data_IF_464990297978
#
_entry.id   IF_464990297978
#
_cell.length_a   1.000
_cell.length_b   1.000
_cell.length_c   1.000
_cell.angle_alpha   90.00
_cell.angle_beta   90.00
_cell.angle_gamma   90.00
#
_symmetry.space_group_name_H-M   'P 1'
#
loop_
_entity.id
_entity.type
_entity.pdbx_description
1 polymer ?
#
# COMPACT_ATOMS: atom_id res chain seq x y z
N UNK A 1 6.81 -23.86 -48.61
CA UNK A 1 6.61 -24.09 -46.82
C UNK A 1 6.83 -22.71 -46.17
N UNK A 2 5.95 -22.64 -45.68
CA UNK A 2 6.13 -21.76 -44.26
C UNK A 2 4.91 -22.98 -43.27
N UNK A 3 5.29 -22.25 -41.95
CA UNK A 3 3.88 -22.61 -40.91
C UNK A 3 4.95 -24.37 -39.87
N UNK A 4 5.86 -23.93 -39.82
CA UNK A 4 6.59 -25.13 -39.16
C UNK A 4 7.12 -24.32 -37.44
N UNK A 5 7.30 -23.11 -37.46
CA UNK A 5 7.74 -22.19 -36.87
C UNK A 5 6.73 -21.69 -35.87
N UNK A 6 5.65 -20.74 -36.62
CA UNK A 6 4.29 -20.49 -35.73
C UNK A 6 3.64 -21.43 -34.92
N UNK A 7 3.59 -22.73 -35.43
CA UNK A 7 3.19 -23.80 -34.54
C UNK A 7 4.07 -24.05 -33.52
N UNK A 8 5.64 -24.40 -33.36
CA UNK A 8 6.14 -24.50 -32.18
C UNK A 8 6.25 -23.42 -30.70
N UNK A 9 5.94 -22.25 -31.37
CA UNK A 9 5.51 -20.56 -30.47
C UNK A 9 4.11 -21.14 -30.00
N UNK A 10 3.03 -21.52 -30.97
CA UNK A 10 1.92 -21.97 -30.13
C UNK A 10 1.67 -23.13 -29.58
N UNK A 11 2.18 -24.02 -29.80
CA UNK A 11 2.44 -24.82 -28.99
C UNK A 11 3.40 -25.37 -27.58
N UNK A 12 4.19 -23.93 -26.73
CA UNK A 12 4.96 -24.09 -26.24
C UNK A 12 4.12 -22.84 -25.57
N UNK A 13 3.55 -22.43 -25.88
CA UNK A 13 2.59 -21.37 -25.00
C UNK A 13 1.77 -22.02 -24.47
N UNK A 14 0.83 -22.74 -25.59
CA UNK A 14 -0.53 -23.94 -24.87
C UNK A 14 0.20 -24.84 -23.50
N UNK A 15 1.71 -25.53 -23.67
CA UNK A 15 2.08 -26.19 -22.75
C UNK A 15 2.34 -25.46 -21.52
N UNK A 16 3.11 -23.94 -21.76
CA UNK A 16 3.01 -23.23 -20.78
C UNK A 16 1.63 -22.65 -20.07
N UNK A 17 0.99 -22.59 -20.59
CA UNK A 17 -0.75 -22.46 -19.57
C UNK A 17 -0.46 -23.44 -18.71
N UNK A 18 -0.95 -24.81 -18.96
CA UNK A 18 -0.85 -26.59 -18.28
C UNK A 18 -0.05 -26.24 -17.13
N UNK A 19 0.81 -25.57 -17.01
CA UNK A 19 1.84 -25.73 -16.01
C UNK A 19 2.37 -24.04 -15.10
N UNK A 20 1.68 -22.90 -15.40
CA UNK A 20 1.97 -21.57 -14.63
C UNK A 20 1.79 -21.72 -13.34
N UNK A 21 0.90 -22.76 -12.36
CA UNK A 21 0.69 -23.08 -10.81
C UNK A 21 0.79 -24.47 -10.33
N UNK A 22 1.15 -24.28 -9.04
CA UNK A 22 1.13 -25.62 -8.75
C UNK A 22 -0.14 -26.05 -7.87
N UNK A 23 -1.38 -26.97 -8.68
CA UNK A 23 -2.48 -27.02 -7.78
C UNK A 23 -2.45 -27.69 -6.72
N UNK A 24 -1.38 -28.64 -6.43
CA UNK A 24 -1.34 -29.15 -4.58
C UNK A 24 -1.22 -28.51 -3.81
N UNK A 25 -0.33 -27.40 -3.91
CA UNK A 25 -0.63 -26.18 -2.98
C UNK A 25 -1.85 -25.48 -2.68
N UNK A 26 -2.87 -25.67 -4.13
CA UNK A 26 -4.10 -24.85 -3.77
C UNK A 26 -4.86 -25.67 -2.99
N UNK A 27 -5.26 -24.72 -1.76
CA UNK A 27 -6.09 -25.44 -1.02
C UNK A 27 -7.26 -24.40 -1.05
N UNK A 28 -9.06 -25.34 -1.34
CA UNK A 28 -10.11 -24.51 -1.35
C UNK A 28 -11.09 -24.74 -0.64
N UNK A 29 -11.73 -24.17 0.22
CA UNK A 29 -12.96 -24.33 1.38
C UNK A 29 -13.98 -23.62 1.39
N UNK A 30 -14.97 -23.69 1.42
CA UNK A 30 -16.58 -22.64 1.42
C UNK A 30 -15.75 -21.29 0.64
N UNK A 31 -15.89 -21.70 -1.29
CA UNK A 31 -15.60 -20.17 -1.69
C UNK A 31 -14.38 -19.08 -1.08
N UNK A 32 -13.49 -20.08 -0.45
CA UNK A 32 -11.74 -19.64 -0.18
C UNK A 32 -10.81 -20.57 -0.73
N UNK A 33 -9.75 -19.58 -1.13
CA UNK A 33 -8.56 -20.43 -1.46
C UNK A 33 -7.34 -19.63 -1.09
N UNK A 34 -6.31 -20.61 -0.58
CA UNK A 34 -4.90 -20.16 -0.14
C UNK A 34 -3.74 -21.15 -1.11
N UNK A 35 -3.22 -20.12 -1.74
CA UNK A 35 -1.91 -20.54 -2.82
C UNK A 35 -0.86 -19.18 -1.88
N UNK A 36 -0.01 -20.26 -1.18
CA UNK A 36 0.96 -20.10 0.05
C UNK A 36 2.29 -20.14 -0.10
N UNK A 37 3.35 -19.90 -0.42
CA UNK A 37 4.40 -20.14 0.18
C UNK A 37 4.74 -20.58 -1.64
N UNK A 38 4.51 -20.25 -2.84
CA UNK A 38 5.08 -20.77 -3.85
C UNK A 38 6.33 -19.83 -5.12
N UNK A 39 6.72 -18.69 -4.24
CA UNK A 39 7.54 -17.91 -4.61
C UNK A 39 7.23 -17.63 -5.61
N UNK A 40 5.57 -17.31 -6.15
CA UNK A 40 4.76 -16.69 -7.49
C UNK A 40 5.07 -14.98 -7.50
N UNK A 41 5.68 -14.95 -8.81
CA UNK A 41 6.00 -13.18 -8.38
C UNK A 41 4.58 -12.71 -9.27
N UNK A 42 3.52 -13.28 -9.92
CA UNK A 42 2.47 -12.84 -10.30
C UNK A 42 1.47 -13.89 -10.13
N UNK A 43 -0.03 -13.52 -9.91
CA UNK A 43 -1.27 -14.23 -9.78
C UNK A 43 -1.36 -15.68 -11.23
N UNK A 44 -1.42 -16.72 -10.93
CA UNK A 44 -0.96 -17.36 -12.16
C UNK A 44 -2.32 -17.42 -12.59
N UNK A 45 -2.62 -17.82 -14.14
CA UNK A 45 -3.70 -17.69 -15.15
C UNK A 45 -4.53 -19.28 -14.48
N UNK A 46 -3.75 -19.67 -14.34
CA UNK A 46 -4.46 -21.39 -13.78
C UNK A 46 -5.15 -21.14 -12.70
N UNK A 47 -5.04 -20.16 -11.92
CA UNK A 47 -5.40 -20.14 -10.21
C UNK A 47 -6.42 -19.40 -10.71
N UNK A 48 -6.56 -18.21 -11.42
CA UNK A 48 -7.91 -17.60 -11.83
C UNK A 48 -8.52 -18.02 -12.98
N UNK A 49 -8.72 -19.70 -13.46
CA UNK A 49 -9.15 -20.41 -13.85
C UNK A 49 -10.03 -21.24 -13.18
N UNK A 50 -9.77 -21.90 -11.77
CA UNK A 50 -10.35 -22.59 -10.67
C UNK A 50 -11.00 -21.95 -9.85
N UNK A 51 -10.38 -20.44 -9.45
CA UNK A 51 -10.98 -19.69 -8.72
C UNK A 51 -11.81 -18.41 -8.78
N UNK A 52 -11.49 -18.07 -10.02
CA UNK A 52 -11.43 -16.53 -9.87
C UNK A 52 -13.05 -16.15 -9.99
N UNK A 53 -14.21 -16.79 -10.48
CA UNK A 53 -15.29 -16.51 -9.87
C UNK A 53 -16.17 -16.85 -9.47
N UNK A 54 -15.66 -17.58 -8.47
CA UNK A 54 -16.81 -18.21 -6.75
C UNK A 54 -15.89 -17.91 -5.61
N UNK A 55 -14.46 -17.25 -5.73
CA UNK A 55 -14.00 -17.27 -4.81
C UNK A 55 -14.31 -15.17 -3.86
N UNK A 56 -14.80 -15.69 -2.62
CA UNK A 56 -15.00 -15.18 -2.08
C UNK A 56 -13.42 -14.23 -1.00
N UNK A 57 -12.66 -15.04 -0.64
CA UNK A 57 -11.76 -15.20 0.32
C UNK A 57 -10.30 -15.68 -0.24
N UNK A 58 -9.27 -14.65 -0.67
CA UNK A 58 -8.14 -15.26 -1.36
C UNK A 58 -6.87 -15.11 -0.45
N UNK A 59 -6.20 -16.02 0.09
CA UNK A 59 -4.73 -16.03 0.65
C UNK A 59 -4.07 -15.92 -0.16
N UNK A 60 -3.09 -15.17 -0.84
CA UNK A 60 -1.40 -15.48 -1.31
C UNK A 60 -0.36 -15.04 -0.75
N UNK A 61 -0.54 -15.09 0.86
CA UNK A 61 0.45 -14.91 1.45
C UNK A 61 1.94 -15.70 1.04
N UNK A 62 3.24 -14.95 1.13
CA UNK A 62 4.00 -15.89 1.50
C UNK A 62 4.81 -16.11 0.22
N UNK A 63 4.28 -15.40 -1.14
CA UNK A 63 4.89 -15.47 -1.94
C UNK A 63 5.74 -14.36 -2.37
N UNK A 64 6.01 -13.94 -4.26
CA UNK A 64 7.41 -13.37 -4.34
C UNK A 64 6.00 -12.10 -5.25
N UNK A 65 5.05 -12.34 -5.19
CA UNK A 65 4.27 -11.22 -5.68
C UNK A 65 5.05 -9.83 -5.52
N UNK A 66 4.87 -9.39 -7.11
CA UNK A 66 5.77 -7.66 -7.51
C UNK A 66 4.24 -7.07 -8.29
N UNK A 67 3.16 -8.05 -8.51
CA UNK A 67 2.07 -7.30 -9.38
C UNK A 67 0.88 -7.89 -8.81
N UNK A 68 -0.59 -7.38 -9.23
CA UNK A 68 -1.98 -8.34 -8.70
C UNK A 68 -2.61 -7.83 -9.62
N UNK A 69 -2.05 -7.93 -11.04
CA UNK A 69 -2.85 -7.03 -12.22
C UNK A 69 -4.19 -8.46 -12.40
N UNK A 70 -3.61 -9.25 -11.88
CA UNK A 70 -5.10 -10.52 -12.43
C UNK A 70 -5.93 -10.12 -12.09
N UNK A 71 -5.89 -9.55 -10.70
CA UNK A 71 -7.42 -9.80 -9.56
C UNK A 71 -8.76 -9.03 -10.02
N UNK A 72 -7.98 -8.38 -11.16
CA UNK A 72 -9.32 -7.50 -11.93
C UNK A 72 -10.56 -8.71 -12.60
N UNK A 73 -9.93 -9.77 -12.39
CA UNK A 73 -11.00 -11.16 -12.78
C UNK A 73 -11.64 -11.60 -11.56
N UNK A 74 -11.93 -11.52 -10.21
CA UNK A 74 -12.63 -11.87 -9.19
C UNK A 74 -13.17 -11.02 -8.86
N UNK A 75 -14.98 -11.38 -9.59
CA UNK A 75 -15.80 -10.56 -9.51
C UNK A 75 -16.47 -10.55 -8.02
N UNK A 76 -16.17 -11.55 -6.95
CA UNK A 76 -16.78 -11.47 -5.44
C UNK A 76 -15.87 -11.33 -4.40
N UNK A 77 -14.99 -11.26 -4.69
CA UNK A 77 -13.72 -11.42 -3.61
C UNK A 77 -14.34 -10.05 -2.53
N UNK A 78 -14.26 -10.97 -1.49
CA UNK A 78 -14.48 -10.07 -0.22
C UNK A 78 -13.54 -9.91 0.53
N UNK A 79 -12.11 -10.48 0.58
CA UNK A 79 -11.22 -10.96 1.69
C UNK A 79 -9.76 -11.12 0.68
N UNK A 80 -9.20 -10.17 0.90
CA UNK A 80 -7.38 -10.49 0.03
C UNK A 80 -6.48 -10.39 0.91
N UNK A 81 -5.74 -11.48 1.49
CA UNK A 81 -4.64 -11.29 1.98
C UNK A 81 -3.21 -11.39 1.27
N UNK A 82 -2.51 -10.51 1.02
CA UNK A 82 -1.51 -10.58 0.46
C UNK A 82 -0.09 -10.35 1.44
N UNK A 83 0.14 -10.49 2.17
CA UNK A 83 1.19 -10.62 3.56
C UNK A 83 2.38 -11.39 3.17
N UNK A 84 3.56 -11.53 3.37
CA UNK A 84 4.80 -11.43 3.19
C UNK A 84 4.73 -11.45 1.76
N UNK A 85 4.80 -10.61 0.93
CA UNK A 85 5.18 -10.14 -0.42
C UNK A 85 5.98 -9.57 -1.21
N UNK A 86 6.47 -8.81 -2.06
CA UNK A 86 7.33 -7.70 -2.84
C UNK A 86 6.70 -6.93 -3.74
N UNK A 87 5.40 -6.38 -3.20
CA UNK A 87 4.51 -5.57 -3.90
C UNK A 87 4.92 -4.45 -3.20
N UNK A 88 5.38 -3.49 -4.40
CA UNK A 88 6.02 -2.07 -4.13
C UNK A 88 4.88 -0.63 -4.47
N UNK A 89 3.11 -1.04 -5.45
CA UNK A 89 2.48 -0.05 -4.99
C UNK A 89 1.22 -1.13 -5.42
N UNK A 90 0.38 -0.41 -5.71
CA UNK A 90 -1.34 -0.60 -5.74
C UNK A 90 -1.48 -0.03 -7.38
N UNK A 91 -0.31 0.22 -8.21
CA UNK A 91 -1.45 1.08 -9.16
C UNK A 91 -2.12 0.05 -10.27
N UNK A 92 -1.49 -1.56 -10.30
CA UNK A 92 -2.37 -2.39 -11.10
C UNK A 92 -3.70 -3.34 -10.17
N UNK A 93 -4.04 -2.11 -8.91
CA UNK A 93 -4.86 -2.80 -8.25
C UNK A 93 -6.48 -2.01 -9.21
N UNK A 94 -7.58 -2.91 -9.42
CA UNK A 94 -8.97 -2.50 -10.34
C UNK A 94 -9.69 -2.27 -9.14
N UNK A 95 -10.83 -1.99 -9.92
CA UNK A 95 -11.83 -1.39 -9.19
C UNK A 95 -13.04 -2.93 -8.56
N UNK A 96 -12.82 -2.96 -7.21
CA UNK A 96 -13.42 -3.61 -6.81
C UNK A 96 -14.34 -3.58 -5.47
N UNK A 97 -15.89 -3.28 -5.93
CA UNK A 97 -16.72 -2.52 -4.99
C UNK A 97 -17.29 -3.69 -4.17
N UNK A 98 -16.94 -4.98 -4.31
CA UNK A 98 -17.25 -6.19 -3.07
C UNK A 98 -16.32 -6.29 -2.14
N UNK A 99 -14.54 -5.47 -2.16
CA UNK A 99 -13.64 -5.91 -1.09
C UNK A 99 -13.99 -5.37 0.10
N UNK A 100 -13.82 -6.21 1.12
CA UNK A 100 -14.31 -5.28 2.32
C UNK A 100 -13.06 -5.43 3.26
N UNK A 101 -12.08 -6.74 3.58
CA UNK A 101 -10.64 -6.87 3.84
C UNK A 101 -9.58 -6.88 3.20
N UNK A 102 -8.21 -6.12 3.21
CA UNK A 102 -7.35 -6.17 2.35
C UNK A 102 -6.43 -5.99 3.29
N UNK A 103 -4.94 -7.12 3.40
CA UNK A 103 -4.08 -7.46 4.15
C UNK A 103 -2.95 -7.48 3.83
N UNK A 104 -1.62 -6.39 3.54
CA UNK A 104 -0.89 -5.89 3.05
C UNK A 104 0.74 -5.72 3.66
N UNK A 105 0.74 -6.70 4.87
CA UNK A 105 1.74 -6.85 5.74
C UNK A 105 3.15 -7.31 5.08
N UNK A 106 4.19 -6.73 5.45
CA UNK A 106 5.37 -6.84 4.83
C UNK A 106 5.61 -7.24 3.63
N UNK A 107 5.42 -5.96 2.78
CA UNK A 107 5.68 -5.89 1.26
C UNK A 107 6.52 -4.65 1.07
N UNK A 108 6.90 -4.70 0.24
CA UNK A 108 7.94 -3.65 -0.40
C UNK A 108 7.48 -2.08 -0.99
N UNK A 109 6.34 -1.55 -0.07
CA UNK A 109 5.61 -0.37 0.04
C UNK A 109 6.21 1.12 0.24
N UNK A 110 6.66 1.87 -0.08
CA UNK A 110 7.52 3.02 0.29
C UNK A 110 6.29 4.23 0.18
N UNK A 111 5.57 4.20 -1.28
CA UNK A 111 4.74 5.51 -0.87
C UNK A 111 3.52 5.24 -0.23
N UNK A 112 3.34 5.78 0.69
CA UNK A 112 1.89 5.45 1.56
C UNK A 112 0.69 6.40 1.10
N UNK A 113 0.87 7.40 0.74
CA UNK A 113 0.01 8.19 0.05
C UNK A 113 -0.99 7.57 -1.13
N UNK A 114 -0.12 7.46 -2.01
CA UNK A 114 -0.58 6.34 -3.19
C UNK A 114 -1.47 5.42 -3.09
N UNK A 115 -0.81 4.51 -2.11
CA UNK A 115 -1.50 3.25 -1.95
C UNK A 115 -2.74 3.32 -1.23
N UNK A 116 -3.01 4.58 -0.09
CA UNK A 116 -4.15 4.58 0.25
C UNK A 116 -5.10 5.36 -0.74
N UNK A 117 -4.98 6.26 -1.52
CA UNK A 117 -5.55 7.17 -2.74
C UNK A 117 -5.72 5.83 -3.45
N UNK A 118 -5.25 4.85 -3.71
CA UNK A 118 -5.60 3.61 -4.65
C UNK A 118 -6.53 2.93 -4.20
N UNK A 119 -6.60 2.25 -2.43
CA UNK A 119 -7.32 1.71 -2.03
C UNK A 119 -8.69 2.49 -1.82
N UNK A 120 -8.65 3.99 -1.24
CA UNK A 120 -9.68 4.78 -1.60
C UNK A 120 -10.44 4.58 -2.62
N UNK A 121 -10.27 5.13 -3.87
CA UNK A 121 -10.91 5.27 -5.41
C UNK A 121 -11.14 3.63 -5.31
N UNK A 122 -10.51 2.54 -5.39
CA UNK A 122 -10.75 1.19 -6.19
C UNK A 122 -11.60 0.24 -5.12
N UNK A 123 -11.87 0.60 -3.64
CA UNK A 123 -12.43 -0.22 -2.98
C UNK A 123 -13.00 0.46 -1.95
N UNK A 124 -14.17 1.20 -2.44
CA UNK A 124 -15.20 1.98 -1.68
C UNK A 124 -16.23 1.22 -0.12
N UNK A 125 -16.30 -0.22 -0.14
CA UNK A 125 -16.46 -0.80 0.50
C UNK A 125 -15.70 -1.35 1.64
N UNK A 126 -14.51 -0.80 2.00
CA UNK A 126 -13.33 -1.78 2.72
C UNK A 126 -13.51 -1.17 3.96
N UNK A 127 -13.59 -2.37 4.90
CA UNK A 127 -13.56 -2.46 6.39
C UNK A 127 -12.50 -2.82 7.37
N UNK A 128 -11.42 -3.26 6.87
CA UNK A 128 -9.88 -3.72 7.06
C UNK A 128 -9.19 -3.58 5.77
N UNK A 129 -7.94 -2.93 6.89
CA UNK A 129 -6.77 -2.17 5.91
C UNK A 129 -5.60 -2.38 7.06
N UNK A 130 -5.11 -3.57 6.62
CA UNK A 130 -3.45 -3.77 7.07
C UNK A 130 -2.02 -3.05 6.27
N UNK A 131 -1.28 -2.55 6.81
CA UNK A 131 -0.26 -2.19 5.99
C UNK A 131 0.79 -2.05 7.14
N UNK A 132 1.38 -2.59 7.90
CA UNK A 132 2.48 -3.18 8.80
C UNK A 132 3.52 -3.45 7.90
N UNK A 133 4.64 -3.10 8.77
CA UNK A 133 6.06 -3.90 8.20
C UNK A 133 6.25 -3.62 6.75
N UNK A 134 5.55 -2.51 6.19
CA UNK A 134 6.03 -2.10 4.79
C UNK A 134 7.21 -0.71 5.26
N UNK A 135 8.32 -0.63 4.27
CA UNK A 135 9.48 0.46 4.67
C UNK A 135 8.78 2.00 4.26
N UNK A 136 7.66 2.01 3.70
CA UNK A 136 7.30 3.55 3.54
C UNK A 136 6.24 4.12 5.26
N UNK A 137 6.00 3.18 6.11
CA UNK A 137 5.16 3.22 7.07
C UNK A 137 5.91 3.53 8.67
N UNK A 138 5.23 4.01 9.50
CA UNK A 138 5.65 4.16 10.70
C UNK A 138 5.67 2.58 11.45
N UNK A 139 6.64 2.14 11.24
CA UNK A 139 6.87 0.09 12.80
C UNK A 139 6.46 0.92 13.62
N UNK A 140 5.39 0.37 14.16
CA UNK A 140 4.85 -0.01 15.49
C UNK A 140 5.57 -0.97 16.14
N UNK A 141 6.67 -1.57 15.78
CA UNK A 141 7.60 -2.75 16.24
C UNK A 141 9.32 -2.88 16.53
N UNK A 142 9.30 -2.22 15.65
CA UNK A 142 11.25 -2.09 15.16
C UNK A 142 12.11 -1.43 16.00
N UNK A 143 11.63 0.03 16.38
CA UNK A 143 12.87 0.70 16.61
C UNK A 143 12.64 1.68 18.11
N UNK A 144 13.01 0.90 19.05
CA UNK A 144 12.23 1.36 20.47
C UNK A 144 13.27 2.79 21.12
N UNK A 145 13.84 3.28 19.78
CA UNK A 145 14.75 4.25 20.33
C UNK A 145 14.33 6.12 19.54
N UNK A 146 13.46 5.75 19.00
CA UNK A 146 12.51 6.98 18.32
C UNK A 146 10.77 6.92 19.01
N UNK A 147 10.97 8.18 18.20
CA UNK A 147 9.08 8.92 18.95
C UNK A 147 7.81 8.16 17.69
N UNK A 148 7.84 7.05 17.90
CA UNK A 148 7.15 5.60 16.99
C UNK A 148 5.64 6.35 17.29
N UNK A 149 5.47 6.45 18.51
CA UNK A 149 3.75 6.48 18.99
C UNK A 149 3.40 7.55 18.03
N UNK A 150 3.48 9.05 18.00
CA UNK A 150 3.34 10.01 17.63
C UNK A 150 3.60 9.47 16.12
N UNK A 151 4.09 9.62 15.80
CA UNK A 151 4.42 9.25 14.03
C UNK A 151 3.56 8.00 13.47
N UNK A 152 3.11 7.12 14.71
CA UNK A 152 2.26 6.54 13.92
C UNK A 152 0.63 7.09 13.91
N UNK A 153 0.54 7.29 15.32
CA UNK A 153 -0.91 8.19 15.62
C UNK A 153 -1.19 9.47 14.03
N UNK A 154 -0.06 9.86 13.74
CA UNK A 154 -0.59 10.71 12.74
C UNK A 154 -0.47 10.06 11.56
N UNK A 155 0.16 9.56 11.55
CA UNK A 155 -0.26 8.43 9.84
C UNK A 155 -1.18 7.91 10.61
N UNK A 156 -1.84 7.30 11.19
CA UNK A 156 -3.38 6.53 11.71
C UNK A 156 -4.17 7.41 10.99
N UNK A 157 -4.42 8.98 11.59
CA UNK A 157 -5.27 9.53 11.24
C UNK A 157 -5.41 10.50 10.08
N UNK A 158 -3.80 10.43 9.64
CA UNK A 158 -3.95 10.74 7.90
C UNK A 158 -4.98 9.52 6.87
N UNK A 159 -4.27 8.32 7.24
CA UNK A 159 -5.03 6.95 6.55
C UNK A 159 -6.37 7.01 6.74
N UNK A 160 -7.04 7.34 7.98
CA UNK A 160 -8.64 7.16 8.24
C UNK A 160 -9.35 8.35 7.65
N UNK A 161 -8.38 9.68 6.86
CA UNK A 161 -9.20 11.03 6.95
C UNK A 161 -8.73 10.39 5.41
N UNK A 162 -8.52 9.65 4.18
CA UNK A 162 -8.40 8.90 3.19
C UNK A 162 -9.03 8.12 2.57
N UNK A 163 -9.28 7.15 3.53
CA UNK A 163 -9.64 5.69 3.26
C UNK A 163 -11.35 5.97 3.72
N UNK A 164 -12.23 5.29 3.01
CA UNK A 164 -13.61 5.49 3.04
C UNK A 164 -14.29 5.00 4.38
N UNK A 165 -15.63 6.15 4.69
CA UNK A 165 -15.79 5.92 5.86
C UNK A 165 -16.51 4.55 6.00
N UNK A 166 -16.85 3.57 5.32
CA UNK A 166 -16.57 2.20 6.06
C UNK A 166 -15.44 1.33 6.75
N UNK A 167 -14.38 1.95 6.89
CA UNK A 167 -13.53 1.23 7.70
C UNK A 167 -13.81 1.18 8.58
N UNK A 168 -13.84 0.22 9.59
CA UNK A 168 -13.63 -0.43 11.09
C UNK A 168 -12.41 -0.47 11.27
N UNK A 169 -11.69 -1.24 11.43
CA UNK A 169 -10.37 -1.70 12.05
C UNK A 169 -9.13 -1.06 10.48
N UNK A 170 -7.90 -0.42 11.17
CA UNK A 170 -6.82 -0.17 10.07
C UNK A 170 -5.79 -0.87 10.98
N UNK A 171 -4.86 -1.33 10.69
CA UNK A 171 -3.99 -2.37 10.91
C UNK A 171 -4.36 -3.51 12.14
N UNK A 172 -4.02 -3.49 13.59
CA UNK A 172 -3.86 -4.06 14.72
C UNK A 172 -5.14 -3.55 15.39
N UNK A 173 -5.53 -2.17 15.17
CA UNK A 173 -6.61 -1.68 16.23
C UNK A 173 -8.17 -0.84 15.41
N UNK A 174 -9.42 -0.71 15.98
CA UNK A 174 -10.38 -0.54 15.66
C UNK A 174 -10.33 1.11 15.51
N UNK A 175 -10.87 1.50 14.18
CA UNK A 175 -10.92 2.79 14.16
C UNK A 175 -12.55 3.17 15.47
N UNK A 176 -11.76 4.17 16.37
CA UNK A 176 -12.72 4.45 16.91
C UNK A 176 -13.62 6.31 16.38
N UNK A 177 -14.21 6.49 16.73
CA UNK A 177 -15.21 7.95 16.53
C UNK A 177 -14.50 8.99 17.10
N UNK A 178 -13.58 9.07 18.03
CA UNK A 178 -12.81 10.15 18.49
C UNK A 178 -11.45 10.98 17.06
N UNK A 179 -11.13 9.31 16.63
CA UNK A 179 -10.10 9.11 15.89
C UNK A 179 -11.39 9.52 14.05
N UNK A 180 -12.09 8.99 13.84
CA UNK A 180 -12.45 9.58 12.90
C UNK A 180 -13.01 11.36 13.04
N UNK A 181 -13.21 12.22 13.67
CA UNK A 181 -13.64 13.24 14.13
C UNK A 181 -12.04 14.31 13.80
N UNK A 182 -11.24 13.12 14.50
CA UNK A 182 -9.89 13.96 14.75
C UNK A 182 -9.01 14.56 13.35
N UNK A 183 -9.47 13.08 12.48
CA UNK A 183 -9.24 13.12 11.08
C UNK A 183 -9.96 13.81 10.28
N UNK A 184 -10.79 14.10 10.77
CA UNK A 184 -11.74 15.13 9.84
C UNK A 184 -11.00 16.92 9.82
N UNK A 185 -10.91 17.13 11.41
CA UNK A 185 -10.68 18.13 11.68
C UNK A 185 -9.21 18.23 11.15
N UNK A 186 -7.75 17.49 11.33
CA UNK A 186 -6.51 17.54 11.10
C UNK A 186 -5.81 16.61 10.31
N UNK A 187 -6.69 15.38 9.47
CA UNK A 187 -5.91 14.74 8.98
C UNK A 187 -5.59 14.78 7.66
N UNK A 188 -5.92 15.83 7.39
CA UNK A 188 -5.27 16.49 5.94
C UNK A 188 -4.02 17.03 6.10
N UNK A 189 -3.29 18.18 7.15
CA UNK A 189 -2.66 18.29 7.62
C UNK A 189 -1.31 17.16 8.06
N UNK A 190 -1.68 15.59 8.12
CA UNK A 190 -0.71 15.32 8.97
C UNK A 190 0.02 13.84 8.13
N UNK A 191 -0.32 14.50 6.98
CA UNK A 191 0.48 13.35 5.83
C UNK A 191 2.10 13.57 5.65
N UNK A 192 2.69 12.15 6.64
CA UNK A 192 4.51 12.15 6.38
C UNK A 192 4.92 12.17 5.48
N UNK A 193 5.78 12.98 4.98
CA UNK A 193 7.18 12.42 3.76
C UNK A 193 8.29 11.73 4.29
N UNK A 194 8.24 10.66 4.46
CA UNK A 194 9.35 9.39 4.82
C UNK A 194 10.39 9.69 3.77
N UNK A 195 11.18 10.78 3.81
CA UNK A 195 12.46 10.83 3.05
C UNK A 195 13.18 9.55 3.24
N UNK A 196 13.70 8.64 2.09
CA UNK A 196 14.58 7.50 1.48
C UNK A 196 16.05 7.88 2.13
N UNK A 197 16.24 7.23 3.05
CA UNK A 197 18.00 7.35 3.42
C UNK A 197 18.93 7.28 2.39
N UNK A 198 18.18 6.86 0.84
CA UNK A 198 19.23 6.52 -0.05
C UNK A 198 19.05 7.95 -0.77
N UNK A 199 18.23 8.73 -0.86
CA UNK A 199 18.50 9.95 -1.36
C UNK A 199 19.24 10.87 -0.42
N UNK A 200 19.77 10.31 0.60
CA UNK A 200 20.90 11.24 1.25
C UNK A 200 21.89 10.74 1.13
N UNK A 201 22.47 9.67 0.25
CA UNK A 201 23.58 8.66 0.14
C UNK A 201 24.51 9.75 -1.42
N UNK A 202 24.21 10.21 -2.17
CA UNK A 202 24.55 10.99 -3.29
C UNK A 202 25.22 12.13 -2.83
N UNK A 203 26.38 11.79 -2.18
CA UNK A 203 27.26 13.74 -1.57
C UNK A 203 28.44 13.11 -2.33
N UNK A 204 28.41 12.52 -3.39
CA UNK A 204 29.64 12.60 -3.71
C UNK A 204 29.96 14.27 -4.12
N UNK A 205 30.90 14.47 -3.18
CA UNK A 205 31.87 16.01 -3.17
C UNK A 205 31.98 16.39 -4.72
N UNK A 206 31.05 17.31 -5.19
CA UNK A 206 31.64 17.99 -6.30
C UNK A 206 31.07 19.47 -6.61
N UNK A 207 31.56 20.77 -6.18
CA UNK A 207 31.46 21.70 -6.30
C UNK A 207 30.41 22.08 -7.06
N UNK A 208 28.70 22.29 -6.90
CA UNK A 208 28.03 23.14 -7.33
C UNK A 208 26.83 23.52 -6.47
N UNK A 209 27.01 24.73 -5.77
CA UNK A 209 26.12 25.38 -4.69
C UNK A 209 25.71 26.35 -6.20
N UNK A 210 24.12 26.04 -6.45
CA UNK A 210 23.27 27.05 -6.73
C UNK A 210 22.14 26.35 -7.56
N UNK A 211 20.52 25.84 -7.79
CA UNK A 211 19.69 25.62 -8.85
C UNK A 211 18.75 24.68 -7.42
N UNK A 212 18.21 25.40 -6.11
CA UNK A 212 17.06 25.27 -5.69
C UNK A 212 16.92 26.34 -4.95
N UNK A 213 16.51 28.24 -5.64
CA UNK A 213 16.29 29.39 -5.10
C UNK A 213 15.65 29.73 -5.75
N UNK A 214 14.04 28.75 -5.49
CA UNK A 214 12.90 29.22 -5.79
C UNK A 214 12.19 29.06 -4.56
N UNK A 215 11.55 30.32 -4.45
CA UNK A 215 10.65 31.21 -3.61
C UNK A 215 9.33 29.97 -2.35
N UNK A 216 10.15 30.24 -1.05
CA UNK A 216 9.42 30.59 0.06
C UNK A 216 9.88 31.34 0.60
N UNK A 217 8.57 33.05 -0.02
CA UNK A 217 9.03 34.23 1.11
C UNK A 217 8.89 34.30 2.37
N UNK A 218 9.51 33.52 3.50
CA UNK A 218 9.64 33.66 5.14
C UNK A 218 10.09 35.13 5.47
N UNK A 219 9.38 35.73 5.70
CA UNK A 219 9.40 36.90 6.65
C UNK A 219 10.25 36.13 7.61
N UNK A 220 11.81 36.99 8.00
CA UNK A 220 11.68 36.24 9.24
C UNK A 220 11.26 36.77 10.60
N UNK A 221 11.46 36.02 11.72
CA UNK A 221 10.86 35.94 13.00
C UNK A 221 11.77 37.13 13.36
N UNK A 222 10.74 37.98 14.12
CA UNK A 222 11.47 39.93 14.67
C UNK A 222 12.33 39.05 15.70
N UNK A 223 13.67 39.74 15.34
CA UNK A 223 14.70 39.00 16.49
C UNK A 223 14.44 40.10 18.01
N UNK A 224 13.47 40.93 17.73
CA UNK A 224 13.40 41.62 19.32
C UNK A 224 12.16 41.01 20.23
N UNK A 225 12.62 40.60 21.37
CA UNK A 225 12.14 40.71 22.96
C UNK A 225 11.43 41.55 23.24
N UNK A 226 10.10 41.71 22.75
CA UNK A 226 9.01 42.91 22.90
C UNK A 226 9.04 42.15 24.44
N UNK A 227 9.21 43.49 25.44
CA UNK A 227 8.46 43.49 26.94
C UNK A 227 7.31 43.77 26.78
N UNK A 228 6.28 43.62 28.28
CA UNK A 228 4.86 43.35 28.46
C UNK A 228 4.69 45.29 28.35
N UNK A 229 5.45 46.13 28.35
CA UNK A 229 5.37 47.21 28.38
C UNK A 229 5.45 47.80 26.93
N UNK A 230 5.70 46.88 25.59
CA UNK A 230 6.06 47.97 24.52
C UNK A 230 4.91 48.08 23.56
N UNK A 231 3.66 48.02 24.33
CA UNK A 231 2.52 48.58 23.83
C UNK A 231 2.07 50.40 24.02
N UNK A 232 2.38 50.95 23.08
CA UNK A 232 2.26 52.47 23.15
C UNK A 232 0.69 52.51 22.24
N UNK A 233 -0.53 52.01 23.05
CA UNK A 233 -1.25 52.35 21.87
C UNK A 233 -1.72 54.12 21.68
N UNK A 234 -2.30 54.07 20.40
CA UNK A 234 -3.11 55.72 20.08
C UNK A 234 -4.27 55.38 19.85
#
# INVERSE_FOLDING_TARGET
MPDCINNYVLCKMARDIQHDFNRSALSICNNRAWYTGQRAEKIPHGLLKIVGNNCSSLDLSYNELTTISAIKNYNYLRELILDNNKLHDLKTLSFMPTLTTLSLNNNKMTNIDDALKMISKCCPKIEYVSLLGNPGYPDQLTNPLSNDEADYNRYRLYAIHILPNSLRFLDSRPVTQTERVDAINRGQFLRIIKISPHCLADNSMSEQSNLISENYHYSPLPQTNRSPFDHKGR
#
